data_IF_654254051590
#
_entry.id   IF_654254051590
#
_cell.length_a   1.000
_cell.length_b   1.000
_cell.length_c   1.000
_cell.angle_alpha   90.00
_cell.angle_beta   90.00
_cell.angle_gamma   90.00
#
_symmetry.space_group_name_H-M   'P 1'
#
loop_
_entity.id
_entity.type
_entity.pdbx_description
1 polymer ?
#
# COMPACT_ATOMS: atom_id res chain seq x y z
N UNK A 1 -27.44 -6.98 12.41
CA UNK A 1 -25.99 -7.22 12.88
C UNK A 1 -24.86 -7.05 12.53
N UNK A 2 -23.85 -6.19 12.75
CA UNK A 2 -22.90 -5.30 11.94
C UNK A 2 -21.82 -6.40 11.34
N UNK A 3 -21.73 -6.42 10.19
CA UNK A 3 -21.01 -7.60 9.24
C UNK A 3 -19.27 -6.72 9.74
N UNK A 4 -19.01 -5.46 9.83
CA UNK A 4 -18.31 -4.67 9.87
C UNK A 4 -17.48 -5.09 11.56
N UNK A 5 -18.65 -5.43 12.43
CA UNK A 5 -18.20 -5.80 13.35
C UNK A 5 -17.49 -6.99 13.96
N UNK A 6 -18.05 -8.09 13.26
CA UNK A 6 -17.27 -9.30 13.12
C UNK A 6 -16.18 -9.49 12.21
N UNK A 7 -16.07 -9.31 11.28
CA UNK A 7 -15.09 -9.08 9.87
C UNK A 7 -13.83 -8.17 10.72
N UNK A 8 -13.82 -6.80 11.17
CA UNK A 8 -12.77 -5.71 11.66
C UNK A 8 -12.76 -5.99 13.00
N UNK A 9 -13.57 -5.22 13.72
CA UNK A 9 -13.55 -5.03 15.20
C UNK A 9 -12.92 -6.09 16.32
N UNK A 10 -13.94 -7.28 15.59
CA UNK A 10 -13.71 -8.62 16.85
C UNK A 10 -11.93 -8.94 16.14
N UNK A 11 -11.49 -9.08 14.91
CA UNK A 11 -10.23 -9.65 14.62
C UNK A 11 -9.04 -9.08 15.98
N UNK A 12 -9.53 -7.87 15.17
CA UNK A 12 -8.30 -6.71 15.66
C UNK A 12 -8.09 -6.67 17.11
N UNK A 13 -9.27 -6.91 17.91
CA UNK A 13 -9.54 -6.78 19.39
C UNK A 13 -8.89 -8.10 19.88
N UNK A 14 -8.83 -9.16 19.40
CA UNK A 14 -8.49 -10.62 19.98
C UNK A 14 -6.84 -10.31 19.43
N UNK A 15 -6.44 -9.68 18.20
CA UNK A 15 -5.02 -9.78 17.93
C UNK A 15 -4.22 -8.75 19.20
N UNK A 16 -5.19 -7.74 19.34
CA UNK A 16 -4.58 -6.73 20.50
C UNK A 16 -4.41 -7.21 21.54
N UNK A 17 -5.58 -7.77 22.06
CA UNK A 17 -5.65 -8.71 23.53
C UNK A 17 -4.48 -9.70 24.01
N UNK A 18 -4.56 -10.52 22.45
CA UNK A 18 -3.44 -11.85 22.48
C UNK A 18 -2.13 -10.79 22.61
N UNK A 19 -1.71 -10.05 21.69
CA UNK A 19 -0.44 -9.26 22.13
C UNK A 19 -0.24 -9.02 23.65
N UNK A 20 -1.29 -8.20 24.13
CA UNK A 20 -1.07 -7.52 25.69
C UNK A 20 -0.64 -8.31 26.29
N UNK A 21 -1.88 -9.56 26.34
CA UNK A 21 -1.34 -10.93 27.50
C UNK A 21 0.36 -11.61 27.31
N UNK A 22 0.56 -11.69 25.95
CA UNK A 22 1.71 -12.26 25.65
C UNK A 22 3.26 -11.10 26.21
N UNK A 23 3.05 -9.73 25.94
CA UNK A 23 3.85 -8.78 26.73
C UNK A 23 3.47 -7.89 27.91
N UNK A 24 3.04 -9.18 28.75
CA UNK A 24 3.24 -8.82 30.25
C UNK A 24 2.77 -7.92 30.59
N UNK A 25 0.89 -7.28 29.99
CA UNK A 25 -0.57 -6.75 30.49
C UNK A 25 0.48 -5.11 29.88
N UNK A 26 1.50 -4.86 28.89
CA UNK A 26 1.31 -3.73 29.14
C UNK A 26 1.26 -3.41 27.37
N UNK A 27 0.04 -2.25 27.43
CA UNK A 27 -0.92 -2.05 26.33
C UNK A 27 0.15 -1.30 25.21
N UNK A 28 1.15 -0.25 25.85
CA UNK A 28 1.98 0.32 24.81
C UNK A 28 2.76 -0.72 24.26
N UNK A 29 3.43 -1.78 24.69
CA UNK A 29 4.27 -2.86 24.20
C UNK A 29 3.89 -3.53 23.36
N UNK A 30 2.24 -3.83 23.38
CA UNK A 30 1.57 -4.71 22.70
C UNK A 30 0.62 -3.72 21.27
N UNK A 31 0.92 -2.74 21.21
CA UNK A 31 0.50 -1.49 20.19
C UNK A 31 1.83 -1.45 18.96
N UNK A 32 3.17 -1.49 20.09
CA UNK A 32 4.67 -0.91 19.15
C UNK A 32 4.53 -2.49 18.24
N UNK A 33 4.76 -4.17 19.35
CA UNK A 33 4.54 -4.93 18.49
C UNK A 33 3.91 -5.12 17.64
N UNK A 34 2.60 -5.02 17.65
CA UNK A 34 1.51 -4.82 16.06
C UNK A 34 1.90 -4.24 14.85
N UNK A 35 2.60 -2.81 15.58
CA UNK A 35 2.68 -2.11 14.23
C UNK A 35 4.17 -2.81 13.36
N UNK A 36 4.63 -3.07 14.57
CA UNK A 36 6.05 -3.81 13.77
C UNK A 36 5.71 -5.13 13.01
N UNK A 37 4.70 -6.11 13.34
CA UNK A 37 4.51 -7.27 13.01
C UNK A 37 3.53 -6.61 11.38
N UNK A 38 2.90 -6.07 11.78
CA UNK A 38 2.04 -5.26 10.59
C UNK A 38 2.94 -5.11 9.57
N UNK A 39 4.06 -4.32 9.79
CA UNK A 39 5.14 -3.80 8.63
C UNK A 39 5.88 -4.87 8.33
N UNK A 40 6.18 -5.80 8.88
CA UNK A 40 6.96 -7.35 8.77
C UNK A 40 6.30 -7.88 7.77
N UNK A 41 4.87 -7.82 7.64
CA UNK A 41 4.28 -8.57 6.72
C UNK A 41 3.90 -6.77 5.49
N UNK A 42 4.19 -6.09 5.40
CA UNK A 42 3.19 -5.37 4.37
C UNK A 42 4.98 -5.32 3.71
N UNK A 43 6.22 -5.54 4.19
CA UNK A 43 7.63 -5.22 3.21
C UNK A 43 7.21 -5.86 1.93
N UNK A 44 6.84 -7.37 2.30
CA UNK A 44 7.06 -8.21 0.68
C UNK A 44 5.81 -7.54 0.03
N UNK A 45 5.41 -6.75 0.52
CA UNK A 45 3.83 -5.69 -0.23
C UNK A 45 4.38 -4.64 -1.06
N UNK A 46 5.40 -4.26 -0.20
CA UNK A 46 5.33 -2.95 -0.48
C UNK A 46 6.79 -2.81 -1.53
N UNK A 47 7.84 -3.43 -1.17
CA UNK A 47 8.51 -3.49 -2.34
C UNK A 47 8.32 -4.01 -3.62
N UNK A 48 7.55 -4.55 -4.30
CA UNK A 48 7.42 -4.48 -5.56
C UNK A 48 5.95 -3.21 -6.09
N UNK A 49 5.67 -2.47 -5.02
CA UNK A 49 4.88 -1.57 -4.88
C UNK A 49 6.01 -0.33 -5.44
N UNK A 50 7.11 -0.29 -4.89
CA UNK A 50 8.03 0.79 -4.55
C UNK A 50 8.72 0.69 -6.27
N UNK A 51 8.96 -0.41 -6.31
CA UNK A 51 9.76 -0.74 -7.90
C UNK A 51 8.47 -0.57 -8.87
N UNK A 52 7.75 -0.81 -8.96
CA UNK A 52 6.47 0.11 -9.80
C UNK A 52 6.93 1.54 -9.76
N UNK A 53 7.33 2.13 -8.48
CA UNK A 53 7.09 3.88 -8.48
C UNK A 53 8.29 4.23 -9.03
N UNK A 54 9.10 3.28 -8.54
CA UNK A 54 10.40 4.22 -9.53
C UNK A 54 10.21 3.98 -11.24
N UNK A 55 9.61 2.86 -11.52
CA UNK A 55 9.34 2.65 -13.07
C UNK A 55 8.85 3.94 -13.65
N UNK A 56 7.64 3.99 -12.75
CA UNK A 56 7.03 5.25 -13.25
C UNK A 56 7.41 6.55 -13.27
N UNK A 57 8.37 6.57 -12.41
CA UNK A 57 9.34 7.91 -12.34
C UNK A 57 10.09 8.22 -13.32
N UNK A 58 10.57 7.01 -14.03
CA UNK A 58 11.81 6.71 -15.15
C UNK A 58 11.01 7.00 -16.00
N UNK A 59 9.68 6.71 -16.27
CA UNK A 59 8.58 6.83 -17.34
C UNK A 59 8.19 8.39 -17.94
N UNK A 60 8.25 8.96 -16.22
CA UNK A 60 7.78 10.34 -16.11
C UNK A 60 8.38 11.70 -17.37
N UNK A 61 9.23 11.59 -17.69
CA UNK A 61 9.68 12.69 -18.64
C UNK A 61 9.25 11.67 -20.28
N UNK A 62 9.61 10.51 -20.46
CA UNK A 62 8.83 10.43 -21.61
C UNK A 62 7.69 10.24 -21.58
N UNK A 63 6.58 10.16 -20.63
CA UNK A 63 5.21 10.72 -20.86
C UNK A 63 5.23 12.36 -20.75
N UNK A 64 5.99 13.11 -19.90
CA UNK A 64 5.71 14.38 -20.27
C UNK A 64 6.04 15.14 -21.66
N UNK A 65 7.15 14.40 -22.64
CA UNK A 65 7.65 14.75 -23.65
C UNK A 65 6.01 13.99 -24.78
N UNK A 66 5.87 13.10 -24.51
CA UNK A 66 4.39 12.41 -25.04
C UNK A 66 3.16 13.38 -25.16
N UNK A 67 2.92 13.38 -24.13
CA UNK A 67 2.10 14.91 -23.50
C UNK A 67 2.31 15.98 -24.38
N UNK A 68 3.58 16.91 -24.66
CA UNK A 68 3.54 17.81 -25.40
C UNK A 68 3.58 18.01 -26.57
N UNK A 69 3.94 16.27 -27.05
CA UNK A 69 4.08 16.09 -28.63
C UNK A 69 2.45 15.75 -28.93
N UNK A 70 1.66 14.89 -28.23
CA UNK A 70 0.46 14.77 -28.73
C UNK A 70 -0.62 15.70 -27.92
N UNK A 71 -0.31 17.12 -27.19
CA UNK A 71 -1.41 17.69 -26.53
C UNK A 71 -2.40 17.99 -27.36
N UNK A 72 -3.24 18.10 -28.38
CA UNK A 72 -3.96 17.84 -29.29
C UNK A 72 -4.67 17.24 -30.02
N UNK A 73 -4.58 15.38 -29.38
CA UNK A 73 -4.35 14.39 -29.57
C UNK A 73 -4.27 13.21 -28.80
N UNK A 74 -5.79 13.52 -27.75
CA UNK A 74 -5.60 12.60 -27.05
C UNK A 74 -5.71 10.94 -27.46
N UNK A 75 -6.17 10.40 -28.62
CA UNK A 75 -6.23 9.36 -28.74
C UNK A 75 -5.41 8.49 -28.77
N UNK A 76 -4.39 9.28 -29.98
CA UNK A 76 -2.97 9.05 -30.12
C UNK A 76 -2.38 8.71 -28.99
N UNK A 77 -2.44 9.76 -27.95
CA UNK A 77 -1.60 9.97 -26.35
C UNK A 77 -1.89 8.57 -25.56
N UNK A 78 -2.92 7.83 -25.85
CA UNK A 78 -3.41 6.65 -24.82
C UNK A 78 -2.69 5.33 -26.23
N UNK A 79 -2.94 5.39 -26.91
CA UNK A 79 -2.23 4.21 -27.48
C UNK A 79 -0.27 4.29 -27.17
N UNK A 80 -0.30 5.39 -27.73
CA UNK A 80 1.26 5.35 -27.06
C UNK A 80 2.02 5.27 -25.86
N UNK A 81 0.98 5.87 -24.91
CA UNK A 81 0.96 5.06 -23.63
C UNK A 81 0.99 3.43 -23.55
N UNK A 82 0.25 2.81 -24.32
CA UNK A 82 -0.11 1.57 -23.85
C UNK A 82 1.54 0.53 -24.02
N UNK A 83 2.22 1.54 -25.32
CA UNK A 83 3.43 0.52 -26.16
C UNK A 83 4.74 1.28 -25.29
N UNK A 84 4.57 1.35 -23.89
CA UNK A 84 5.66 2.36 -23.16
C UNK A 84 5.81 0.95 -21.99
#
# INVERSE_FOLDING_TARGET
>A
MSIFNTLLYQPILKVLVYLTHLLGGSFGLAIIALTLLIRLVLIPLTLPAMKSAQKMKELKPRLDELKKKHAKDKRQLQIEQLNL
#
